data_IF_940328694585
#
_entry.id   IF_940328694585
#
_cell.length_a   1.000
_cell.length_b   1.000
_cell.length_c   1.000
_cell.angle_alpha   90.00
_cell.angle_beta   90.00
_cell.angle_gamma   90.00
#
_symmetry.space_group_name_H-M   'P 1'
#
loop_
_entity.id
_entity.type
_entity.pdbx_description
1 polymer ?
#
# COMPACT_ATOMS: atom_id res chain seq x y z
N UNK A 1 -7.77 1.79 -2.84
CA UNK A 1 -9.46 2.19 -3.22
C UNK A 1 -9.93 1.97 -1.37
N UNK A 2 -10.32 3.09 -0.93
CA UNK A 2 -10.64 3.01 0.14
C UNK A 2 -12.04 3.02 0.75
N UNK A 3 -12.79 3.03 0.34
CA UNK A 3 -14.49 2.95 0.49
C UNK A 3 -13.96 1.00 0.88
N UNK A 4 -14.09 0.21 -0.28
CA UNK A 4 -13.66 -1.11 -0.42
C UNK A 4 -12.85 -1.52 0.92
N UNK A 5 -11.77 -0.69 1.44
CA UNK A 5 -10.59 -1.11 2.13
C UNK A 5 -10.97 -1.09 3.28
N UNK A 6 -12.33 -0.07 3.59
CA UNK A 6 -13.10 0.12 5.32
C UNK A 6 -13.91 -1.04 5.12
N UNK A 7 -14.92 -1.40 3.91
CA UNK A 7 -16.06 -2.36 4.28
C UNK A 7 -15.15 -3.62 4.57
N UNK A 8 -14.44 -3.75 3.96
CA UNK A 8 -13.93 -5.16 4.38
C UNK A 8 -12.92 -5.58 5.64
N UNK A 9 -12.43 -4.59 5.92
CA UNK A 9 -11.97 -4.23 7.18
C UNK A 9 -12.86 -3.73 8.42
N UNK A 10 -14.20 -3.52 8.22
CA UNK A 10 -15.11 -2.59 9.35
C UNK A 10 -16.07 -4.24 9.06
N UNK A 11 -15.54 -5.53 8.67
CA UNK A 11 -16.99 -6.14 8.67
C UNK A 11 -18.75 -5.73 7.87
N UNK A 12 -18.40 -5.23 7.12
CA UNK A 12 -19.19 -3.99 6.21
C UNK A 12 -20.06 -3.14 6.76
N UNK A 13 -19.10 -2.47 7.92
CA UNK A 13 -19.71 -1.32 8.52
C UNK A 13 -18.66 -0.32 8.10
N UNK A 14 -19.28 0.73 7.52
CA UNK A 14 -18.03 2.00 7.39
C UNK A 14 -18.12 2.48 8.61
N UNK A 15 -16.69 2.93 9.13
CA UNK A 15 -16.91 4.23 10.47
C UNK A 15 -16.15 5.68 9.73
N UNK A 16 -15.75 5.66 9.00
CA UNK A 16 -14.77 6.89 8.30
C UNK A 16 -15.53 7.62 7.95
N UNK A 17 -15.78 8.90 8.21
CA UNK A 17 -16.21 10.32 8.05
C UNK A 17 -16.38 10.71 6.75
N UNK A 18 -15.49 9.72 5.55
CA UNK A 18 -14.77 10.44 4.57
C UNK A 18 -16.63 9.59 3.30
N UNK A 19 -16.68 8.67 4.22
CA UNK A 19 -17.86 7.56 3.26
C UNK A 19 -18.93 7.17 3.66
N UNK A 20 -19.39 8.79 4.60
CA UNK A 20 -20.80 8.83 5.56
C UNK A 20 -21.73 8.39 4.01
N UNK A 21 -21.77 8.69 3.02
CA UNK A 21 -22.40 8.54 2.09
C UNK A 21 -22.95 6.71 1.90
N UNK A 22 -22.14 5.82 2.82
CA UNK A 22 -22.33 4.69 3.04
C UNK A 22 -22.95 4.01 4.45
N UNK A 23 -23.67 4.42 4.75
CA UNK A 23 -24.55 4.28 6.13
C UNK A 23 -25.14 3.00 5.80
N UNK A 24 -25.52 2.36 4.52
CA UNK A 24 -25.64 0.97 4.72
C UNK A 24 -24.85 -0.43 5.16
N UNK A 25 -25.21 -1.31 5.75
CA UNK A 25 -24.79 -2.27 5.57
C UNK A 25 -24.22 -2.80 4.64
N UNK A 26 -23.20 -3.17 4.07
CA UNK A 26 -22.82 -4.30 3.05
C UNK A 26 -21.59 -5.52 3.41
N UNK A 27 -22.27 -6.41 2.68
CA UNK A 27 -21.59 -7.73 2.75
C UNK A 27 -20.13 -7.32 1.99
N UNK A 28 -19.34 -7.76 2.77
CA UNK A 28 -17.57 -7.88 2.98
C UNK A 28 -17.30 -8.49 1.54
N UNK A 29 -17.83 -9.75 1.27
CA UNK A 29 -17.21 -10.52 0.20
C UNK A 29 -18.16 -9.96 -1.06
N UNK A 30 -19.36 -9.95 -0.94
CA UNK A 30 -20.05 -9.70 -2.00
C UNK A 30 -19.18 -7.86 -2.42
N UNK A 31 -19.20 -7.08 -1.95
CA UNK A 31 -18.34 -5.84 -1.76
C UNK A 31 -17.13 -5.81 -3.02
N UNK A 32 -16.28 -7.24 -2.30
CA UNK A 32 -15.23 -7.41 -2.39
C UNK A 32 -14.79 -7.88 -4.19
N UNK A 33 -15.84 -8.87 -3.96
CA UNK A 33 -16.10 -9.37 -5.53
C UNK A 33 -16.51 -8.43 -6.73
N UNK A 34 -17.45 -7.84 -6.38
CA UNK A 34 -17.97 -6.49 -6.89
C UNK A 34 -16.79 -5.68 -7.53
N UNK A 35 -16.03 -4.55 -6.72
CA UNK A 35 -15.17 -4.42 -6.61
C UNK A 35 -13.70 -4.85 -7.24
N UNK A 36 -13.72 -5.72 -7.59
CA UNK A 36 -12.52 -6.93 -8.22
C UNK A 36 -12.96 -6.93 -9.57
N UNK A 37 -13.96 -7.36 -9.94
CA UNK A 37 -14.61 -6.97 -11.31
C UNK A 37 -14.45 -5.82 -12.28
N UNK A 38 -15.03 -4.97 -11.49
CA UNK A 38 -14.56 -3.65 -12.18
C UNK A 38 -12.91 -2.68 -12.14
N UNK A 39 -12.33 -3.29 -11.17
CA UNK A 39 -10.72 -2.89 -11.01
C UNK A 39 -10.33 -3.89 -12.50
N UNK A 40 -10.58 -5.09 -12.06
CA UNK A 40 -10.13 -6.57 -12.98
C UNK A 40 -10.31 -5.44 -14.82
N UNK A 41 -11.60 -5.25 -15.02
CA UNK A 41 -11.81 -4.75 -16.56
C UNK A 41 -10.70 -3.76 -16.78
N UNK A 42 -10.42 -2.70 -16.22
CA UNK A 42 -9.53 -1.27 -16.13
C UNK A 42 -8.22 -2.26 -16.34
N UNK A 43 -7.73 -2.75 -15.38
CA UNK A 43 -6.57 -3.78 -15.25
C UNK A 43 -6.09 -4.28 -17.10
N UNK A 44 -7.07 -4.82 -17.34
CA UNK A 44 -7.14 -5.81 -18.32
C UNK A 44 -7.13 -5.37 -19.89
N UNK A 45 -7.33 -4.13 -19.88
CA UNK A 45 -7.64 -3.14 -20.60
C UNK A 45 -6.51 -2.41 -21.10
N UNK A 46 -5.61 -1.80 -19.94
CA UNK A 46 -4.46 -1.33 -20.29
C UNK A 46 -3.65 -2.03 -19.73
N UNK A 47 -3.24 -3.34 -19.72
CA UNK A 47 -2.99 -4.04 -19.94
C UNK A 47 -2.61 -4.94 -21.52
N UNK A 48 -3.38 -4.69 -22.33
CA UNK A 48 -4.20 -4.65 -23.52
C UNK A 48 -3.52 -3.53 -24.28
N UNK A 49 -3.13 -2.53 -24.12
CA UNK A 49 -2.33 -1.71 -24.55
C UNK A 49 -0.55 -1.69 -24.29
N UNK A 50 -0.30 -2.50 -23.71
CA UNK A 50 0.90 -2.51 -23.20
C UNK A 50 1.46 -1.37 -22.17
N UNK A 51 0.24 -0.91 -21.40
CA UNK A 51 0.71 0.20 -20.69
C UNK A 51 0.79 -0.95 -19.28
N UNK A 52 1.36 -0.36 -18.18
CA UNK A 52 1.81 -1.06 -16.90
C UNK A 52 0.82 -0.14 -15.63
N UNK A 53 0.18 -0.88 -14.97
CA UNK A 53 -0.96 -1.06 -13.88
C UNK A 53 -0.43 -0.52 -12.86
N UNK A 54 0.19 0.24 -11.76
CA UNK A 54 0.10 -0.08 -10.12
C UNK A 54 -0.92 -0.02 -9.90
N UNK A 55 -1.62 -0.83 -8.84
CA UNK A 55 -2.74 -0.53 -8.23
C UNK A 55 -2.03 -0.47 -6.73
N UNK A 56 -2.58 0.64 -5.87
CA UNK A 56 -2.15 1.12 -5.14
C UNK A 56 -3.62 0.83 -3.62
N UNK A 57 -2.97 0.50 -2.70
CA UNK A 57 -4.25 0.09 -1.58
C UNK A 57 -3.62 0.50 -0.43
N UNK A 58 -4.28 1.56 0.28
CA UNK A 58 -3.83 2.02 1.55
C UNK A 58 -5.01 1.86 2.79
N UNK A 59 -4.75 1.97 3.99
CA UNK A 59 -5.90 2.00 5.54
C UNK A 59 -6.20 3.66 5.69
N UNK A 60 -5.86 4.40 4.83
CA UNK A 60 -6.27 5.88 5.00
C UNK A 60 -4.92 6.73 5.31
N UNK A 61 -5.44 8.14 4.63
CA UNK A 61 -3.64 8.91 5.11
C UNK A 61 -4.63 10.56 5.49
N UNK A 62 -5.99 10.60 6.08
CA UNK A 62 -6.27 11.86 6.06
C UNK A 62 -5.90 12.44 7.59
N UNK A 63 -5.30 11.39 8.81
CA UNK A 63 -5.12 12.21 9.69
C UNK A 63 -3.60 11.65 10.22
N UNK A 64 -2.37 12.29 11.07
CA UNK A 64 -1.77 12.16 11.81
C UNK A 64 -2.27 11.39 12.80
N UNK A 65 -3.40 11.14 13.20
CA UNK A 65 -3.64 10.10 14.64
C UNK A 65 -4.11 8.60 13.68
N UNK A 66 -2.98 7.82 13.81
CA UNK A 66 -3.29 6.37 13.08
C UNK A 66 -3.92 5.73 14.24
N UNK A 67 -4.72 5.91 15.39
CA UNK A 67 -5.91 5.35 15.74
C UNK A 67 -7.21 5.42 15.02
N UNK A 68 -7.52 6.59 14.28
CA UNK A 68 -8.62 7.11 13.17
C UNK A 68 -8.54 6.31 12.26
N UNK A 69 -7.39 5.74 11.75
CA UNK A 69 -7.25 5.03 10.41
C UNK A 69 -7.47 3.82 10.16
N UNK A 70 -7.87 2.72 9.78
CA UNK A 70 -7.75 1.27 9.10
C UNK A 70 -6.74 0.49 9.69
N UNK A 71 -6.83 -0.34 10.14
CA UNK A 71 -5.74 -1.83 10.47
C UNK A 71 -6.32 -3.00 9.92
N UNK A 72 -4.85 -3.68 10.25
CA UNK A 72 -5.26 -5.17 9.71
C UNK A 72 -4.36 -5.39 8.46
N UNK A 73 -3.99 -6.97 8.52
CA UNK A 73 -3.24 -7.81 7.29
C UNK A 73 -3.72 -7.57 5.93
N UNK A 74 -3.54 -7.30 5.23
CA UNK A 74 -3.91 -7.71 3.58
C UNK A 74 -4.35 -9.04 3.16
N UNK A 75 -4.80 -9.79 4.08
CA UNK A 75 -4.98 -11.33 3.63
C UNK A 75 -6.70 -11.49 3.22
N UNK A 76 -7.44 -10.04 3.83
CA UNK A 76 -8.79 -10.38 3.15
C UNK A 76 -9.19 -9.71 1.77
N UNK A 77 -7.63 -8.97 1.58
CA UNK A 77 -7.73 -8.45 0.15
C UNK A 77 -6.84 -9.25 -0.95
N UNK A 78 -6.13 -10.51 -0.69
CA UNK A 78 -5.85 -11.54 -1.59
C UNK A 78 -6.82 -11.86 -2.56
N UNK A 79 -7.82 -12.57 -2.40
CA UNK A 79 -8.66 -12.52 -3.91
C UNK A 79 -8.62 -11.42 -4.57
N UNK A 80 -8.89 -10.21 -4.25
CA UNK A 80 -8.36 -9.23 -5.10
C UNK A 80 -7.14 -9.20 -5.85
N UNK A 81 -6.40 -9.26 -5.24
CA UNK A 81 -4.87 -9.20 -5.77
C UNK A 81 -4.66 -10.22 -6.98
N UNK A 82 -4.96 -11.46 -6.15
CA UNK A 82 -4.97 -12.73 -7.19
C UNK A 82 -5.72 -12.60 -8.46
N UNK A 83 -6.67 -12.15 -8.35
CA UNK A 83 -7.50 -12.10 -9.56
C UNK A 83 -7.38 -11.07 -10.33
N UNK A 84 -6.77 -9.35 -10.12
CA UNK A 84 -6.93 -8.51 -10.95
C UNK A 84 -5.14 -8.19 -11.74
N UNK A 85 -4.19 -9.16 -10.48
CA UNK A 85 -3.10 -9.52 -10.96
C UNK A 85 -2.01 -8.10 -11.67
N UNK A 86 -2.42 -6.92 -10.78
CA UNK A 86 -1.77 -5.36 -11.28
C UNK A 86 -0.11 -5.73 -11.22
N UNK A 87 0.29 -4.91 -12.25
CA UNK A 87 1.97 -5.39 -12.55
C UNK A 87 2.51 -5.00 -11.50
N UNK A 88 2.10 -3.84 -10.88
CA UNK A 88 2.94 -3.18 -9.56
C UNK A 88 1.69 -3.23 -8.63
N UNK A 89 1.91 -3.36 -7.02
CA UNK A 89 1.12 -3.67 -6.04
C UNK A 89 1.70 -2.60 -4.93
N UNK A 90 1.07 -1.48 -4.83
CA UNK A 90 1.75 -0.32 -4.08
C UNK A 90 0.82 -0.30 -2.70
N UNK A 91 1.80 -0.80 -1.57
CA UNK A 91 1.20 -1.19 -0.52
C UNK A 91 1.76 -0.40 0.92
N UNK A 92 1.17 -0.23 1.92
CA UNK A 92 1.60 0.61 2.67
C UNK A 92 1.95 -0.55 3.97
N UNK A 93 3.71 -0.61 4.47
CA UNK A 93 4.28 -1.12 5.38
C UNK A 93 5.12 -0.53 6.42
N UNK A 94 4.78 0.98 6.44
CA UNK A 94 5.76 1.58 6.84
C UNK A 94 5.17 1.56 8.66
N UNK A 95 4.51 0.39 8.86
CA UNK A 95 4.18 0.43 10.71
C UNK A 95 3.45 -0.85 10.52
N UNK A 96 3.50 -1.66 11.76
CA UNK A 96 2.51 -2.93 12.30
C UNK A 96 1.34 -2.60 11.94
N UNK A 97 0.53 -1.63 11.59
CA UNK A 97 -0.61 -1.68 11.01
C UNK A 97 -1.07 -2.10 9.96
N UNK A 98 -0.37 -2.42 9.13
CA UNK A 98 -0.58 -2.78 7.84
C UNK A 98 -0.49 -4.27 8.18
N UNK A 99 0.36 -4.95 8.84
CA UNK A 99 0.23 -6.77 9.60
C UNK A 99 2.02 -7.40 8.86
N UNK A 100 2.12 -8.38 8.71
CA UNK A 100 3.21 -8.60 8.36
C UNK A 100 3.41 -8.92 6.75
N UNK A 101 4.62 -8.76 6.06
CA UNK A 101 4.67 -8.97 4.64
C UNK A 101 3.99 -10.82 4.42
N UNK A 102 4.56 -11.38 5.50
CA UNK A 102 4.24 -12.99 5.39
C UNK A 102 2.51 -12.74 4.82
N UNK A 103 1.82 -12.04 5.45
CA UNK A 103 0.16 -11.97 4.70
C UNK A 103 -0.09 -12.04 3.74
N UNK A 104 0.82 -11.31 2.86
CA UNK A 104 0.96 -10.69 1.52
C UNK A 104 1.69 -11.89 0.50
N UNK A 105 2.87 -12.06 1.21
CA UNK A 105 3.79 -12.83 0.22
C UNK A 105 4.07 -14.18 0.09
N UNK A 106 3.23 -15.19 0.91
CA UNK A 106 2.79 -16.49 1.15
C UNK A 106 2.09 -16.55 -0.07
N UNK A 107 1.16 -15.69 -0.97
CA UNK A 107 0.42 -15.77 -1.87
C UNK A 107 1.56 -16.47 -3.29
N UNK A 108 1.44 -17.15 -3.47
CA UNK A 108 2.53 -17.79 -4.84
C UNK A 108 2.18 -16.75 -6.10
N UNK A 109 0.87 -16.21 -6.98
CA UNK A 109 0.15 -15.70 -8.20
C UNK A 109 0.86 -14.28 -6.98
N UNK A 110 0.74 -13.80 -5.83
CA UNK A 110 1.43 -12.17 -6.22
C UNK A 110 2.69 -12.22 -6.40
N UNK A 111 3.41 -13.09 -5.80
CA UNK A 111 5.06 -12.69 -5.83
C UNK A 111 5.34 -13.13 -7.27
N UNK A 112 5.03 -14.58 -7.92
CA UNK A 112 4.91 -14.38 -9.42
C UNK A 112 4.31 -13.48 -10.51
N UNK A 113 3.22 -12.23 -10.41
CA UNK A 113 2.95 -11.77 -11.72
C UNK A 113 3.15 -10.02 -11.01
N UNK A 114 3.52 -9.71 -9.72
CA UNK A 114 3.84 -8.60 -9.02
C UNK A 114 4.98 -8.20 -8.63
N UNK A 115 4.96 -6.76 -9.20
CA UNK A 115 5.89 -6.34 -8.51
C UNK A 115 5.53 -5.35 -7.23
N UNK A 116 6.26 -5.55 -5.48
CA UNK A 116 5.80 -5.16 -4.69
C UNK A 116 6.80 -3.31 -4.61
N UNK A 117 5.45 -2.96 -4.73
CA UNK A 117 5.85 -1.19 -4.60
C UNK A 117 5.30 -1.27 -2.40
N UNK A 118 6.82 -1.83 -1.92
CA UNK A 118 6.99 -1.63 -0.59
C UNK A 118 6.83 0.13 0.15
N UNK A 119 5.70 0.04 0.96
CA UNK A 119 5.54 1.21 1.45
C UNK A 119 7.21 1.22 3.00
N UNK A 120 7.53 2.08 2.63
CA UNK A 120 8.85 2.36 3.78
C UNK A 120 8.77 3.57 4.60
N UNK A 121 8.21 4.45 4.63
CA UNK A 121 7.88 5.91 4.72
C UNK A 121 6.64 6.37 5.49
N UNK A 122 6.71 6.42 6.91
CA UNK A 122 5.08 7.20 7.24
C UNK A 122 5.32 8.66 7.01
N UNK A 123 4.13 8.78 5.52
CA UNK A 123 4.01 10.41 5.43
C UNK A 123 2.83 11.07 6.98
N UNK A 124 2.23 10.36 7.37
CA UNK A 124 1.62 10.66 9.08
C UNK A 124 2.14 11.11 9.96
N UNK A 125 3.46 10.63 10.15
CA UNK A 125 4.79 11.58 11.01
C UNK A 125 5.67 12.64 10.56
N UNK A 126 5.52 13.14 11.86
CA UNK A 126 7.57 13.81 11.56
C UNK A 126 8.33 13.30 11.96
N UNK A 127 8.38 12.09 12.27
CA UNK A 127 9.77 11.34 12.43
C UNK A 127 10.03 11.20 10.94
N UNK A 128 11.48 11.16 11.34
CA UNK A 128 12.16 10.68 9.76
C UNK A 128 12.78 9.70 10.02
N UNK A 129 12.52 8.35 9.36
CA UNK A 129 12.71 7.27 9.13
C UNK A 129 14.36 7.04 9.07
N UNK A 130 15.23 6.50 9.54
CA UNK A 130 16.39 6.35 8.98
C UNK A 130 17.30 5.42 7.86
N UNK A 131 17.82 5.37 7.19
CA UNK A 131 18.36 4.60 5.78
C UNK A 131 18.38 2.98 5.96
N UNK A 132 18.68 2.88 8.13
CA UNK A 132 19.16 1.76 8.10
C UNK A 132 17.81 1.12 8.28
N UNK A 133 16.81 1.92 8.81
CA UNK A 133 15.33 0.99 9.59
C UNK A 133 14.09 0.57 7.87
N UNK A 134 15.19 1.53 7.16
CA UNK A 134 14.39 1.25 5.41
C UNK A 134 14.66 -0.19 5.19
N UNK A 135 16.29 0.02 4.54
CA UNK A 135 17.04 -1.00 4.21
C UNK A 135 16.69 -2.75 4.94
N UNK A 136 16.34 -2.64 6.65
CA UNK A 136 16.02 -3.80 7.03
C UNK A 136 14.56 -4.42 6.62
N UNK A 137 13.45 -3.10 6.49
CA UNK A 137 12.15 -3.47 5.55
C UNK A 137 12.48 -4.15 4.25
N UNK A 138 13.56 -3.38 3.54
CA UNK A 138 13.35 -3.84 2.07
C UNK A 138 14.12 -5.26 2.20
N UNK A 139 14.83 -5.17 3.19
CA UNK A 139 15.16 -6.99 3.23
C UNK A 139 14.67 -8.06 3.56
N UNK A 140 13.37 -7.44 4.15
CA UNK A 140 12.13 -8.37 4.81
C UNK A 140 11.49 -8.75 3.64
N UNK A 141 11.34 -8.25 2.96
CA UNK A 141 10.76 -8.22 1.48
C UNK A 141 11.71 -8.60 0.48
N UNK A 142 13.24 -9.01 0.27
CA UNK A 142 13.94 -9.19 -0.28
C UNK A 142 13.98 -11.44 -0.23
N UNK A 143 13.95 -11.44 1.36
CA UNK A 143 13.51 -12.83 1.57
C UNK A 143 12.30 -13.59 0.74
N UNK A 144 11.58 -13.13 0.29
CA UNK A 144 10.29 -13.35 -0.53
C UNK A 144 10.42 -13.17 -2.08
N UNK A 145 11.59 -12.27 -2.50
CA UNK A 145 10.93 -11.65 -3.63
C UNK A 145 12.85 -11.34 -4.32
N UNK A 146 12.82 -11.66 -5.54
CA UNK A 146 14.05 -10.96 -6.06
C UNK A 146 13.62 -9.38 -6.12
N UNK A 147 15.31 -8.74 -6.00
CA UNK A 147 15.19 -7.18 -6.17
C UNK A 147 14.26 -6.84 -6.99
N UNK A 148 14.70 -7.01 -8.51
CA UNK A 148 13.68 -6.76 -9.59
C UNK A 148 12.24 -6.22 -9.15
N UNK A 149 11.95 -6.97 -7.96
CA UNK A 149 10.49 -7.14 -7.59
C UNK A 149 10.02 -6.38 -6.81
N UNK A 150 11.30 -5.41 -6.00
CA UNK A 150 11.02 -4.80 -4.75
C UNK A 150 11.69 -3.02 -5.02
N UNK A 151 10.42 -2.72 -5.01
CA UNK A 151 10.27 -1.27 -5.30
C UNK A 151 10.09 -0.44 -4.03
N UNK A 152 10.77 1.10 -3.76
CA UNK A 152 10.45 1.31 -2.50
C UNK A 152 9.56 2.91 -2.48
N UNK A 153 8.98 2.86 -1.64
CA UNK A 153 8.17 4.15 -1.30
C UNK A 153 7.66 4.49 -0.29
N UNK A 154 6.68 5.91 -0.26
CA UNK A 154 6.14 6.02 0.90
C UNK A 154 4.81 5.40 0.76
N UNK A 155 4.28 4.97 2.20
CA UNK A 155 2.75 4.29 2.09
C UNK A 155 1.34 5.02 1.19
N UNK A 156 1.80 6.15 1.53
CA UNK A 156 1.07 7.06 0.93
C UNK A 156 1.78 8.51 -0.22
N UNK A 157 0.83 9.34 -0.37
CA UNK A 157 1.28 10.54 -0.79
C UNK A 157 1.19 11.52 0.67
N UNK A 158 1.99 12.29 0.53
CA UNK A 158 2.42 13.45 1.62
C UNK A 158 0.95 14.36 1.81
N UNK A 159 0.12 14.61 1.27
CA UNK A 159 -0.72 15.34 0.92
C UNK A 159 -2.77 14.79 0.60
N UNK A 160 -3.06 14.54 1.38
CA UNK A 160 -4.39 13.86 1.13
C UNK A 160 -5.47 14.98 0.23
N UNK A 161 -4.92 16.64 1.36
CA UNK A 161 -5.67 18.10 1.03
C UNK A 161 -4.68 18.99 0.67
N UNK A 162 -4.94 19.93 -0.72
CA UNK A 162 -3.97 20.64 -0.95
C UNK A 162 -3.71 21.69 0.22
N UNK A 163 -4.52 21.82 0.96
CA UNK A 163 -4.52 22.83 1.85
C UNK A 163 -4.27 22.66 3.58
N UNK A 164 -4.16 20.97 3.36
CA UNK A 164 -3.81 20.43 4.43
C UNK A 164 -2.90 19.43 4.35
N UNK A 165 -1.45 19.71 4.19
CA UNK A 165 -0.83 18.46 3.88
C UNK A 165 -0.21 17.59 4.77
N UNK A 166 -0.07 16.45 5.34
CA UNK A 166 0.77 15.72 6.60
C UNK A 166 2.04 16.20 7.20
N UNK A 167 2.59 16.62 6.27
CA UNK A 167 4.25 17.16 6.55
C UNK A 167 4.42 18.57 5.92
N UNK A 168 5.14 19.15 6.67
CA UNK A 168 6.20 20.24 5.76
C UNK A 168 6.85 19.95 4.70
N UNK A 169 7.12 20.42 3.54
CA UNK A 169 8.25 20.16 2.83
C UNK A 169 9.53 19.61 2.96
N UNK A 170 9.94 20.62 4.31
CA UNK A 170 11.29 20.23 4.80
C UNK A 170 11.13 18.66 5.36
N UNK A 171 10.19 18.19 6.03
CA UNK A 171 10.00 16.90 6.71
C UNK A 171 10.28 15.74 5.52
N UNK A 172 9.57 16.63 4.30
CA UNK A 172 9.17 15.21 3.26
C UNK A 172 10.30 15.49 2.69
N UNK A 173 11.25 16.48 1.95
CA UNK A 173 12.59 16.84 1.84
C UNK A 173 13.69 15.33 2.61
N UNK A 174 13.52 15.77 3.91
CA UNK A 174 14.26 14.77 4.81
C UNK A 174 14.09 12.97 4.77
N UNK A 175 12.66 12.95 4.61
CA UNK A 175 12.28 11.72 4.15
C UNK A 175 13.01 10.83 2.94
N UNK A 176 12.97 11.81 2.21
CA UNK A 176 12.97 11.42 0.54
C UNK A 176 14.56 11.27 0.45
N UNK A 177 15.65 11.93 1.10
CA UNK A 177 17.13 11.86 1.31
C UNK A 177 17.15 10.20 2.22
N UNK A 178 16.79 10.16 2.89
CA UNK A 178 16.78 8.23 4.02
C UNK A 178 16.37 7.75 3.00
N UNK A 179 15.52 7.46 1.97
CA UNK A 179 14.95 6.90 1.03
C UNK A 179 15.99 6.52 -0.13
N UNK A 180 16.09 7.59 -0.49
CA UNK A 180 17.44 7.45 -1.66
C UNK A 180 18.93 6.94 -0.99
N UNK A 181 18.94 7.40 -0.08
CA UNK A 181 20.32 6.75 0.60
C UNK A 181 20.28 5.13 0.94
N UNK A 182 19.08 4.74 1.26
CA UNK A 182 18.52 3.15 1.54
C UNK A 182 18.86 2.36 0.58
N UNK A 183 18.04 3.41 -1.14
CA UNK A 183 18.34 2.69 -2.10
C UNK A 183 19.48 2.49 -3.34
N UNK A 184 20.48 3.77 -2.59
CA UNK A 184 21.97 3.67 -3.12
C UNK A 184 22.40 2.40 -2.36
N UNK A 185 22.39 1.97 -1.05
CA UNK A 185 23.09 0.92 -0.21
C UNK A 185 22.28 0.03 -0.94
N UNK A 186 21.19 -0.45 -1.06
CA UNK A 186 20.53 -1.54 -1.31
C UNK A 186 21.17 -2.31 -2.94
N UNK A 187 21.74 -1.13 -3.68
CA UNK A 187 21.82 -1.30 -4.90
C UNK A 187 23.35 -1.40 -5.44
N UNK A 188 24.11 -0.79 -4.05
CA UNK A 188 25.12 -1.59 -4.23
C UNK A 188 25.57 -2.53 -3.63
N UNK A 189 24.64 -2.97 -2.75
CA UNK A 189 24.41 -4.70 -2.04
C UNK A 189 24.52 -5.58 -2.81
N UNK A 190 23.71 -5.38 -3.59
CA UNK A 190 22.63 -6.40 -4.70
C UNK A 190 22.96 -6.67 -5.81
N UNK A 191 23.85 -5.69 -6.84
CA UNK A 191 23.99 -5.01 -7.73
C UNK A 191 25.07 -6.12 -8.25
#
# INVERSE_FOLDING_TARGET
>A
EPVLTEVVFSEGHTRSFMCAALSEKKDPKEELEFATGLIKEIVDYAKGKNIAVSLHVCRGNWSKNESTLLSGPYTPLLPLFEEVKPDILTLEFSTPRAGELSSLLESEIIRKNCILGLGVINPRTDNIETSEEIVERAEEALKWLPKEKVWLNPDCGFATFANRPVNTMEIIEKKLIQLDKAKKYLREKYE
#
